data_IF_424229737346
#
_entry.id   IF_424229737346
#
_cell.length_a   1.000
_cell.length_b   1.000
_cell.length_c   1.000
_cell.angle_alpha   90.00
_cell.angle_beta   90.00
_cell.angle_gamma   90.00
#
_symmetry.space_group_name_H-M   'P 1'
#
loop_
_entity.id
_entity.type
_entity.pdbx_description
1 polymer ?
#
# COMPACT_ATOMS: atom_id res chain seq x y z
N UNK A 1 22.47 -5.51 4.26
CA UNK A 1 21.55 -7.17 4.68
C UNK A 1 20.54 -6.55 3.85
N UNK A 2 20.01 -7.50 3.12
CA UNK A 2 18.94 -7.46 2.24
C UNK A 2 17.49 -6.97 2.85
N UNK A 3 16.43 -6.69 2.48
CA UNK A 3 15.52 -6.17 3.11
C UNK A 3 14.25 -6.22 2.09
N UNK A 4 13.33 -6.94 2.64
CA UNK A 4 11.94 -7.10 1.74
C UNK A 4 10.71 -6.02 2.04
N UNK A 5 10.61 -5.21 0.98
CA UNK A 5 9.36 -4.07 0.95
C UNK A 5 8.23 -3.86 0.90
N UNK A 6 7.18 -3.52 1.94
CA UNK A 6 5.66 -3.30 0.64
C UNK A 6 5.50 -1.94 1.17
N UNK A 7 5.14 -0.81 -0.14
CA UNK A 7 4.68 0.01 -0.04
C UNK A 7 3.51 -0.01 -0.08
N UNK A 8 2.39 0.82 0.46
CA UNK A 8 1.21 0.72 0.03
C UNK A 8 0.70 2.28 -0.13
N UNK A 9 0.13 2.66 -0.84
CA UNK A 9 0.13 4.20 -1.57
C UNK A 9 -1.51 4.44 -1.57
N UNK A 10 -2.14 5.02 -0.83
CA UNK A 10 -3.12 5.24 -1.03
C UNK A 10 -3.94 6.65 -0.86
N UNK A 11 -5.36 7.57 -1.01
CA UNK A 11 -5.55 8.77 -1.49
C UNK A 11 -5.95 9.37 -0.12
N UNK A 12 -5.37 10.25 0.25
CA UNK A 12 -5.62 10.76 1.46
C UNK A 12 -7.20 11.46 1.65
N UNK A 13 -7.86 11.00 3.11
CA UNK A 13 -9.56 11.16 3.36
C UNK A 13 -9.49 12.59 2.61
N UNK A 14 -10.86 12.45 2.10
CA UNK A 14 -11.62 13.82 1.14
C UNK A 14 -11.08 13.37 0.47
N UNK A 15 -10.18 13.30 -0.58
CA UNK A 15 -9.62 13.31 -2.08
C UNK A 15 -10.38 12.24 -2.45
N UNK A 16 -10.59 12.28 -3.95
CA UNK A 16 -12.41 11.66 -4.87
C UNK A 16 -11.65 10.76 -5.13
N UNK A 17 -12.07 9.11 -5.09
CA UNK A 17 -11.37 8.17 -5.30
C UNK A 17 -12.53 7.78 -6.35
N UNK A 18 -12.67 7.83 -7.59
CA UNK A 18 -13.45 7.62 -8.50
C UNK A 18 -13.39 5.57 -9.04
N UNK A 19 -12.31 5.34 -8.69
CA UNK A 19 -11.96 4.07 -8.98
C UNK A 19 -12.90 3.19 -7.67
N UNK A 20 -12.43 3.21 -6.49
CA UNK A 20 -13.07 2.75 -5.39
C UNK A 20 -14.73 2.87 -5.42
N UNK A 21 -15.47 4.22 -5.83
CA UNK A 21 -17.01 4.58 -6.14
C UNK A 21 -17.25 3.33 -6.98
N UNK A 22 -16.81 3.39 -8.25
CA UNK A 22 -17.35 2.69 -9.21
C UNK A 22 -17.42 1.47 -9.25
N UNK A 23 -16.23 1.06 -7.82
CA UNK A 23 -16.27 -0.46 -7.53
C UNK A 23 -17.52 -0.88 -6.55
N UNK A 24 -18.09 0.18 -5.64
CA UNK A 24 -18.78 0.29 -4.57
C UNK A 24 -20.33 -0.02 -5.45
N UNK A 25 -20.40 0.56 -6.69
CA UNK A 25 -21.52 0.88 -7.35
C UNK A 25 -21.83 -0.74 -7.71
N UNK A 26 -21.46 -0.84 -8.60
CA UNK A 26 -21.46 -2.42 -9.23
C UNK A 26 -21.44 -3.78 -8.01
N UNK A 27 -20.78 -3.71 -6.91
CA UNK A 27 -21.29 -4.30 -5.74
C UNK A 27 -22.60 -4.03 -5.61
N UNK A 28 -22.68 -3.27 -5.30
CA UNK A 28 -24.50 -2.73 -4.77
C UNK A 28 -25.34 -3.31 -5.98
N UNK A 29 -25.08 -3.55 -7.07
CA UNK A 29 -25.95 -3.80 -7.97
C UNK A 29 -26.02 -4.96 -8.79
N UNK A 30 -24.74 -6.42 -8.08
CA UNK A 30 -24.49 -7.62 -7.88
C UNK A 30 -25.36 -7.96 -6.25
N UNK A 31 -25.81 -6.86 -5.85
CA UNK A 31 -26.68 -7.63 -4.56
C UNK A 31 -25.84 -7.57 -3.08
N UNK A 32 -24.46 -6.90 -3.01
CA UNK A 32 -23.40 -6.91 -2.12
C UNK A 32 -23.92 -5.67 -1.08
N UNK A 33 -25.24 -5.50 -1.11
CA UNK A 33 -25.37 -4.05 -0.27
C UNK A 33 -24.85 -3.56 0.87
N UNK A 34 -23.97 -4.53 1.68
CA UNK A 34 -23.15 -4.19 2.86
C UNK A 34 -21.74 -3.99 2.79
N UNK A 35 -21.38 -3.73 1.50
CA UNK A 35 -19.99 -3.49 1.15
C UNK A 35 -19.99 -2.31 1.31
N UNK A 36 -19.61 -1.15 1.90
CA UNK A 36 -19.30 0.45 1.35
C UNK A 36 -17.97 0.82 1.89
N UNK A 37 -17.77 2.08 1.60
CA UNK A 37 -16.78 3.22 1.73
C UNK A 37 -15.36 1.85 0.98
N UNK A 38 -15.67 1.58 -0.04
CA UNK A 38 -14.25 1.12 -1.16
C UNK A 38 -13.72 2.35 -1.37
N UNK A 39 -12.34 1.79 -0.86
CA UNK A 39 -11.34 2.68 -1.41
C UNK A 39 -9.80 1.65 -2.63
N UNK A 40 -9.98 2.26 -3.49
CA UNK A 40 -8.47 1.63 -4.39
C UNK A 40 -6.94 2.21 -3.61
N UNK A 41 -6.17 1.74 -3.98
CA UNK A 41 -4.61 1.90 -3.85
C UNK A 41 -3.96 1.46 -4.43
N UNK A 42 -2.57 1.27 -4.07
CA UNK A 42 -1.40 0.65 -5.33
C UNK A 42 -0.52 -0.06 -3.94
N UNK A 43 -0.19 -1.28 -4.38
CA UNK A 43 1.27 -1.83 -3.49
C UNK A 43 2.35 -2.21 -4.96
N UNK A 44 3.39 -1.71 -4.05
CA UNK A 44 4.26 -1.83 -4.56
C UNK A 44 5.32 -2.81 -3.24
N UNK A 45 6.23 -3.83 -4.25
CA UNK A 45 6.84 -5.01 -3.06
C UNK A 45 8.70 -4.71 -4.00
N UNK A 46 9.36 -4.73 -3.20
CA UNK A 46 10.81 -5.02 -3.77
C UNK A 46 11.69 -4.75 -2.72
N UNK A 47 13.27 -4.87 -3.13
CA UNK A 47 13.98 -5.21 -1.85
C UNK A 47 14.54 -3.94 -2.34
N UNK A 48 15.67 -3.88 -0.78
CA UNK A 48 16.43 -2.76 -0.75
C UNK A 48 17.96 -3.68 -0.03
N UNK A 49 18.80 -3.06 -0.19
CA UNK A 49 20.11 -3.04 0.31
C UNK A 49 20.24 -2.22 1.13
N UNK A 50 20.75 -2.12 3.16
CA UNK A 50 20.91 -1.74 3.59
C UNK A 50 21.67 -2.44 4.91
N UNK A 51 22.35 -1.30 5.97
CA UNK A 51 23.14 -1.84 6.92
C UNK A 51 21.80 -2.24 8.19
N UNK A 52 20.71 -2.39 8.14
CA UNK A 52 20.37 -1.76 9.27
C UNK A 52 18.75 -2.29 8.60
N UNK A 53 17.31 -2.47 9.23
CA UNK A 53 15.78 -2.64 9.18
C UNK A 53 15.52 -1.02 9.02
N UNK A 54 16.12 -0.09 10.77
CA UNK A 54 15.75 1.08 9.79
C UNK A 54 16.39 1.87 8.68
N UNK A 55 18.00 1.82 8.39
CA UNK A 55 18.15 2.25 7.07
C UNK A 55 17.15 1.58 5.95
N UNK A 56 16.49 0.81 5.99
CA UNK A 56 16.09 0.01 4.99
C UNK A 56 14.28 0.97 5.00
N UNK A 57 13.87 1.08 6.25
CA UNK A 57 12.62 2.15 6.38
C UNK A 57 12.94 2.95 5.63
N UNK A 58 14.08 3.95 6.08
CA UNK A 58 14.47 5.18 5.51
C UNK A 58 14.15 5.52 3.79
N UNK A 59 15.32 4.56 3.46
CA UNK A 59 15.35 4.29 1.83
C UNK A 59 14.07 4.02 1.26
N UNK A 60 13.35 2.97 1.82
CA UNK A 60 11.57 3.06 1.22
C UNK A 60 10.94 4.18 1.55
N UNK A 61 11.21 4.83 2.22
CA UNK A 61 9.92 6.00 2.59
C UNK A 61 10.25 6.99 1.71
N UNK A 62 11.39 6.94 1.44
CA UNK A 62 12.12 8.53 0.50
C UNK A 62 11.11 7.63 -1.04
N UNK A 63 11.55 6.45 -1.14
CA UNK A 63 11.20 5.89 -2.21
C UNK A 63 10.15 6.37 -2.82
N UNK A 64 9.38 5.71 -1.75
CA UNK A 64 7.68 5.92 -1.87
C UNK A 64 7.05 7.50 -2.14
N UNK A 65 7.95 8.47 -1.38
CA UNK A 65 7.50 9.54 -1.13
C UNK A 65 8.16 10.12 -2.73
N UNK A 66 9.47 9.76 -3.38
CA UNK A 66 9.65 10.66 -4.94
C UNK A 66 9.16 9.89 -5.88
N UNK A 67 8.78 8.43 -5.80
CA UNK A 67 8.43 7.79 -6.83
C UNK A 67 7.22 6.98 -7.09
N UNK A 68 7.22 6.41 -5.98
CA UNK A 68 5.43 5.60 -6.20
C UNK A 68 4.41 6.34 -5.79
N UNK A 69 4.30 7.14 -5.03
CA UNK A 69 3.08 8.27 -4.99
C UNK A 69 3.11 9.51 -4.75
N UNK A 70 1.77 10.38 -5.01
CA UNK A 70 2.10 11.68 -5.20
C UNK A 70 1.92 12.42 -3.83
N UNK A 71 2.82 12.69 -2.70
CA UNK A 71 2.73 13.28 -1.29
C UNK A 71 1.55 14.44 -1.34
N UNK A 72 1.06 15.00 -2.07
CA UNK A 72 -0.18 16.22 -2.45
C UNK A 72 -1.26 15.83 -1.88
N UNK A 73 -1.47 14.58 -2.41
CA UNK A 73 -2.64 13.64 -2.41
C UNK A 73 -2.79 12.38 -2.00
N UNK A 74 -1.81 11.69 -1.73
CA UNK A 74 -1.48 10.25 -1.56
C UNK A 74 -0.57 9.98 0.14
N UNK A 75 -0.73 9.05 0.73
CA UNK A 75 -0.39 8.94 2.08
C UNK A 75 0.62 7.05 1.76
N UNK A 76 1.53 7.00 2.24
CA UNK A 76 2.12 5.70 1.82
C UNK A 76 2.35 5.17 3.10
N UNK A 77 2.13 3.91 3.33
CA UNK A 77 2.93 3.20 4.36
C UNK A 77 3.89 1.96 3.92
N UNK A 78 4.74 2.26 4.79
CA UNK A 78 6.08 1.20 4.72
C UNK A 78 6.30 0.22 5.44
N UNK A 79 6.31 -1.40 4.90
CA UNK A 79 6.37 -2.51 5.95
C UNK A 79 7.99 -3.02 5.24
N UNK A 80 8.65 -3.79 6.47
CA UNK A 80 9.87 -4.03 5.83
C UNK A 80 10.16 -5.12 6.74
N UNK A 81 10.77 -6.24 6.40
CA UNK A 81 10.94 -7.86 6.61
C UNK A 81 12.40 -8.16 5.88
N UNK A 82 13.14 -9.07 7.08
CA UNK A 82 14.06 -9.30 6.51
C UNK A 82 13.95 -10.63 5.49
N UNK A 83 14.69 -10.42 4.47
CA UNK A 83 14.32 -12.02 4.09
C UNK A 83 13.60 -11.69 2.35
N UNK A 84 12.67 -12.62 2.50
CA UNK A 84 11.91 -13.25 1.04
C UNK A 84 10.77 -11.56 1.04
N UNK A 85 10.48 -11.44 -0.25
CA UNK A 85 9.56 -10.23 -0.24
C UNK A 85 8.00 -10.76 0.08
N UNK A 86 7.97 -11.65 -0.40
CA UNK A 86 6.83 -12.63 0.44
C UNK A 86 6.41 -12.50 1.16
N UNK A 87 7.44 -12.60 2.38
CA UNK A 87 7.06 -12.63 4.00
C UNK A 87 7.03 -10.92 4.45
N UNK A 88 6.96 -9.93 3.72
CA UNK A 88 6.28 -9.29 4.19
C UNK A 88 5.21 -8.40 3.56
N UNK A 89 4.12 -7.62 4.27
CA UNK A 89 2.85 -7.65 3.97
C UNK A 89 2.31 -7.41 5.55
N UNK A 90 1.09 -6.60 5.20
CA UNK A 90 0.08 -6.78 6.58
C UNK A 90 -0.29 -7.95 7.02
N UNK A 91 -0.14 -7.64 8.60
CA UNK A 91 -0.67 -8.37 9.45
C UNK A 91 -1.65 -9.54 8.89
N UNK A 92 -2.51 -8.85 8.53
CA UNK A 92 -3.73 -9.68 7.78
C UNK A 92 -3.43 -9.88 6.18
N UNK A 93 -2.17 -10.48 6.03
CA UNK A 93 -2.12 -11.26 4.87
C UNK A 93 -2.72 -12.48 4.79
N UNK A 94 -3.11 -13.22 5.82
CA UNK A 94 -4.36 -14.18 5.79
C UNK A 94 -5.50 -13.96 5.03
N UNK A 95 -5.22 -12.44 4.87
CA UNK A 95 -7.22 -12.64 4.17
C UNK A 95 -6.55 -12.36 2.54
N UNK A 96 -6.39 -13.34 2.23
CA UNK A 96 -6.36 -13.63 0.74
C UNK A 96 -7.35 -15.08 -0.05
#
# INVERSE_FOLDING_TARGET
MNYSVLVEVSLRPGIADPQGATIERALGALGFDGVTRVRAGKAFRFDVEAVDEEAAVEQARVVAERFLGNPVIEDSTVSVAAGNPDDVGPSTAAAR
#
